data_IF_437032521859
#
_entry.id   IF_437032521859
#
_cell.length_a   1.000
_cell.length_b   1.000
_cell.length_c   1.000
_cell.angle_alpha   90.00
_cell.angle_beta   90.00
_cell.angle_gamma   90.00
#
_symmetry.space_group_name_H-M   'P 1'
#
loop_
_entity.id
_entity.type
_entity.pdbx_description
1 polymer ?
#
# COMPACT_ATOMS: atom_id res chain seq x y z
N UNK A 1 -18.51 4.52 6.47
CA UNK A 1 -18.81 3.79 5.52
C UNK A 1 -18.65 2.49 5.37
N UNK A 2 -17.34 1.72 6.28
CA UNK A 2 -17.78 0.78 6.92
C UNK A 2 -17.06 0.65 8.12
N UNK A 3 -17.01 -0.83 8.76
CA UNK A 3 -16.23 -1.15 10.28
C UNK A 3 -15.35 -2.21 9.88
N UNK A 4 -14.22 -2.48 9.73
CA UNK A 4 -13.21 -3.33 9.73
C UNK A 4 -12.22 -3.66 10.66
N UNK A 5 -12.60 -4.74 11.01
CA UNK A 5 -12.02 -5.65 12.24
C UNK A 5 -10.53 -6.27 11.84
N UNK A 6 -9.78 -5.30 12.69
CA UNK A 6 -8.60 -5.71 12.72
C UNK A 6 -7.64 -6.62 14.30
N UNK A 7 -6.77 -7.36 14.24
CA UNK A 7 -6.37 -7.89 15.52
C UNK A 7 -5.62 -6.67 16.47
N UNK A 8 -6.31 -6.69 17.62
CA UNK A 8 -5.91 -5.77 18.68
C UNK A 8 -4.60 -6.27 19.08
N UNK A 9 -3.86 -4.89 19.32
CA UNK A 9 -2.37 -5.70 20.32
C UNK A 9 -2.64 -6.35 21.87
N UNK A 10 -4.02 -5.97 22.33
CA UNK A 10 -4.71 -6.89 23.57
C UNK A 10 -5.35 -7.80 23.45
N UNK A 11 -5.04 -8.67 21.97
CA UNK A 11 -6.06 -10.34 21.50
C UNK A 11 -7.84 -9.66 21.28
N UNK A 12 -8.14 -9.03 21.89
CA UNK A 12 -9.36 -8.43 21.07
C UNK A 12 -9.57 -7.42 19.87
N UNK A 13 -9.96 -8.08 18.69
CA UNK A 13 -10.07 -7.38 18.04
C UNK A 13 -10.48 -6.30 18.18
N UNK A 14 -10.57 -5.56 17.35
CA UNK A 14 -11.41 -4.01 17.22
C UNK A 14 -11.68 -3.31 15.90
N UNK A 15 -13.03 -2.89 15.60
CA UNK A 15 -13.46 -2.16 14.38
C UNK A 15 -13.03 -0.89 14.31
N UNK A 16 -12.01 -0.57 12.98
CA UNK A 16 -11.73 0.41 12.62
C UNK A 16 -13.19 0.80 11.96
N UNK A 17 -13.16 2.16 12.52
CA UNK A 17 -14.85 2.88 11.37
C UNK A 17 -13.96 3.81 10.61
N UNK A 18 -14.09 3.92 9.40
CA UNK A 18 -14.04 4.83 8.51
C UNK A 18 -15.42 5.59 8.01
N UNK A 19 -15.64 7.29 7.67
CA UNK A 19 -16.48 8.08 7.03
C UNK A 19 -16.35 7.76 5.38
N UNK A 20 -17.47 8.03 5.09
CA UNK A 20 -17.66 8.18 3.70
C UNK A 20 -16.73 9.20 2.84
N UNK A 21 -16.91 10.52 3.26
CA UNK A 21 -16.07 11.97 3.08
C UNK A 21 -15.07 11.33 2.56
N UNK A 22 -14.44 11.76 3.82
CA UNK A 22 -12.77 11.66 4.20
C UNK A 22 -11.83 10.56 3.41
N UNK A 23 -12.11 9.30 3.76
CA UNK A 23 -12.08 8.13 3.45
C UNK A 23 -12.17 8.16 1.70
N UNK A 24 -13.04 8.38 1.22
CA UNK A 24 -13.07 8.14 -0.41
C UNK A 24 -12.61 9.01 -0.98
N UNK A 25 -12.43 10.65 -0.61
CA UNK A 25 -11.35 11.07 -1.15
C UNK A 25 -10.44 11.28 -0.96
N UNK A 26 -9.63 10.52 0.21
CA UNK A 26 -8.05 10.25 0.60
C UNK A 26 -8.24 9.25 -0.38
N UNK A 27 -8.44 8.05 -0.71
CA UNK A 27 -8.29 7.01 -1.59
C UNK A 27 -8.44 7.16 -2.64
N UNK A 28 -9.12 7.97 -3.25
CA UNK A 28 -9.12 8.13 -4.73
C UNK A 28 -7.61 9.03 -4.73
N UNK A 29 -7.37 10.54 -3.85
CA UNK A 29 -6.49 11.02 -4.19
C UNK A 29 -4.98 10.05 -4.31
N UNK A 30 -4.82 9.35 -2.92
CA UNK A 30 -3.56 8.71 -3.17
C UNK A 30 -3.83 7.72 -4.21
N UNK A 31 -4.75 7.11 -4.87
CA UNK A 31 -4.60 6.48 -5.95
C UNK A 31 -4.23 7.18 -7.07
N UNK A 32 -4.90 7.75 -7.70
CA UNK A 32 -4.60 8.74 -8.51
C UNK A 32 -2.82 9.04 -8.89
N UNK A 33 -2.44 9.54 -7.78
CA UNK A 33 -1.33 10.93 -7.40
C UNK A 33 -0.11 9.37 -6.87
N UNK A 34 -0.68 8.46 -6.19
CA UNK A 34 0.39 7.27 -5.93
C UNK A 34 0.86 6.67 -7.09
N UNK A 35 -0.30 6.10 -8.31
CA UNK A 35 0.01 5.56 -9.36
C UNK A 35 0.07 6.02 -10.60
N UNK A 36 0.04 7.25 -10.56
CA UNK A 36 0.23 8.42 -11.68
C UNK A 36 -0.97 7.54 -12.66
N UNK A 37 -2.35 7.38 -12.18
CA UNK A 37 -3.66 6.61 -12.81
C UNK A 37 -3.58 7.96 -14.14
N UNK A 38 -4.36 6.98 -15.21
CA UNK A 38 -5.08 7.56 -16.34
C UNK A 38 -5.99 6.86 -17.06
N UNK A 39 -7.04 8.24 -17.25
CA UNK A 39 -8.35 7.54 -17.25
C UNK A 39 -7.93 6.28 -18.91
N UNK A 40 -8.89 5.08 -18.25
CA UNK A 40 -8.30 3.65 -19.50
C UNK A 40 -7.24 2.77 -18.48
N UNK A 41 -6.87 3.22 -17.92
CA UNK A 41 -5.96 2.32 -17.35
C UNK A 41 -6.59 1.12 -16.40
N UNK A 42 -5.99 0.03 -16.56
CA UNK A 42 -6.51 -1.45 -15.95
C UNK A 42 -5.60 -1.42 -14.48
N UNK A 43 -6.58 -1.41 -13.68
CA UNK A 43 -5.82 -1.45 -11.94
C UNK A 43 -6.05 -2.85 -12.02
N UNK A 44 -4.95 -3.83 -11.46
CA UNK A 44 -5.02 -5.08 -10.47
C UNK A 44 -4.27 -5.10 -9.26
N UNK A 45 -4.56 -5.21 -8.28
CA UNK A 45 -4.26 -5.24 -6.89
C UNK A 45 -4.99 -6.45 -6.43
N UNK A 46 -3.87 -7.46 -5.87
CA UNK A 46 -3.88 -8.42 -5.86
C UNK A 46 -4.14 -9.13 -4.26
N UNK A 47 -4.72 -7.95 -3.68
CA UNK A 47 -5.08 -8.05 -1.96
C UNK A 47 -6.35 -8.80 -1.60
N UNK A 48 -6.51 -9.41 -0.93
CA UNK A 48 -7.71 -9.71 -0.10
C UNK A 48 -8.54 -8.61 -0.05
N UNK A 49 -9.83 -8.85 -0.34
CA UNK A 49 -11.32 -7.94 0.10
C UNK A 49 -11.38 -8.05 1.34
N UNK A 50 -11.01 -8.63 2.25
CA UNK A 50 -11.28 -8.32 3.39
C UNK A 50 -10.18 -7.94 4.30
N UNK A 51 -9.39 -7.32 3.55
CA UNK A 51 -8.25 -6.45 4.03
C UNK A 51 -8.65 -5.03 4.10
N UNK A 52 -7.84 -3.97 4.43
CA UNK A 52 -8.32 -2.57 4.14
C UNK A 52 -7.57 -2.62 2.96
N UNK A 53 -6.42 -2.90 2.41
CA UNK A 53 -5.93 -3.15 1.22
C UNK A 53 -6.95 -2.99 -0.29
N UNK A 54 -7.94 -4.27 0.16
CA UNK A 54 -8.85 -4.71 -0.78
C UNK A 54 -9.62 -3.43 -0.76
N UNK A 55 -10.49 -2.66 0.42
CA UNK A 55 -11.47 -1.49 0.44
C UNK A 55 -10.83 -0.14 -0.14
N UNK A 56 -9.67 -0.28 0.26
CA UNK A 56 -8.80 1.06 -0.39
C UNK A 56 -8.57 0.87 -1.77
N UNK A 57 -8.13 0.19 -2.47
CA UNK A 57 -7.35 -0.28 -3.75
C UNK A 57 -7.70 -0.95 -4.41
N UNK A 58 -8.68 -1.90 -4.43
CA UNK A 58 -9.75 -2.73 -5.48
C UNK A 58 -11.22 -1.71 -5.74
N UNK A 59 -11.65 -1.91 -4.29
CA UNK A 59 -13.00 -0.86 -4.59
C UNK A 59 -13.17 0.49 -4.33
N UNK A 60 -12.82 1.46 -3.60
CA UNK A 60 -13.45 2.65 -3.09
C UNK A 60 -12.38 3.56 -4.31
N UNK A 61 -11.00 3.87 -3.75
CA UNK A 61 -9.98 4.41 -4.47
C UNK A 61 -10.39 4.54 -6.08
N UNK A 62 -9.65 3.09 -6.61
CA UNK A 62 -9.99 3.07 -8.68
C UNK A 62 -11.87 3.28 -8.66
N UNK A 63 -12.36 2.72 -7.80
CA UNK A 63 -13.64 2.89 -8.70
C UNK A 63 -14.10 4.31 -8.53
N UNK A 64 -14.18 4.98 -7.16
CA UNK A 64 -14.61 6.58 -7.27
C UNK A 64 -13.18 7.67 -7.96
N UNK A 65 -12.78 7.18 -9.13
CA UNK A 65 -11.52 7.75 -10.05
C UNK A 65 -12.01 6.78 -11.36
N UNK A 66 -13.03 6.36 -11.29
CA UNK A 66 -13.68 6.03 -12.69
C UNK A 66 -12.55 4.59 -13.52
N UNK A 67 -11.06 4.19 -12.85
CA UNK A 67 -10.86 3.08 -13.11
C UNK A 67 -11.44 1.41 -13.47
N UNK A 68 -11.22 1.03 -13.95
CA UNK A 68 -10.90 -0.33 -14.31
C UNK A 68 -10.47 -0.80 -13.04
N UNK A 69 -11.26 -1.45 -12.25
CA UNK A 69 -10.31 -2.50 -11.42
C UNK A 69 -10.29 -4.50 -11.44
N UNK A 70 -9.12 -4.96 -11.63
CA UNK A 70 -9.66 -6.62 -11.38
C UNK A 70 -9.86 -6.75 -9.86
N UNK A 71 -10.91 -7.83 -9.94
CA UNK A 71 -11.07 -8.69 -8.77
C UNK A 71 -10.75 -10.29 -9.17
N UNK A 72 -9.69 -10.21 -8.25
CA UNK A 72 -8.66 -12.08 -8.26
C UNK A 72 -9.40 -13.20 -7.12
N UNK A 73 -10.32 -13.71 -7.96
CA UNK A 73 -10.23 -14.64 -6.65
C UNK A 73 -9.44 -16.11 -6.73
N UNK A 74 -8.94 -16.31 -5.85
CA UNK A 74 -7.80 -17.43 -5.82
C UNK A 74 -6.38 -17.22 -5.11
N UNK A 75 -5.15 -17.56 -5.69
CA UNK A 75 -4.25 -17.45 -5.13
C UNK A 75 -2.85 -17.48 -6.24
N UNK A 76 -1.87 -17.24 -5.96
CA UNK A 76 -0.91 -16.82 -6.67
C UNK A 76 0.21 -17.59 -7.69
N UNK A 77 0.01 -18.98 -6.86
CA UNK A 77 0.58 -20.06 -7.48
C UNK A 77 -0.40 -21.18 -7.96
N UNK A 78 -1.60 -20.58 -8.03
CA UNK A 78 -2.90 -21.93 -8.76
C UNK A 78 -3.66 -21.44 -9.72
N UNK A 79 -4.02 -21.97 -10.81
CA UNK A 79 -3.42 -23.40 -11.49
C UNK A 79 -1.74 -24.00 -11.14
N UNK A 80 -0.89 -22.53 -11.22
CA UNK A 80 0.20 -22.54 -11.21
C UNK A 80 0.69 -21.30 -11.24
N UNK A 81 2.28 -21.23 -11.09
CA UNK A 81 2.78 -19.93 -10.83
C UNK A 81 2.93 -18.36 -11.97
N UNK A 82 2.24 -18.89 -13.12
CA UNK A 82 1.92 -17.84 -14.28
C UNK A 82 0.95 -16.71 -13.99
N UNK A 83 -0.11 -17.47 -13.11
CA UNK A 83 -1.46 -16.57 -13.20
C UNK A 83 -1.50 -15.69 -13.15
N UNK A 84 -0.69 -15.14 -11.96
CA UNK A 84 -0.68 -13.14 -12.48
C UNK A 84 -0.28 -12.82 -13.79
N UNK A 85 0.71 -13.37 -14.37
CA UNK A 85 0.98 -12.77 -15.47
C UNK A 85 0.15 -13.22 -16.66
N UNK A 86 -0.90 -14.09 -16.80
CA UNK A 86 -1.72 -14.67 -17.54
C UNK A 86 -2.75 -13.25 -17.20
N UNK A 87 -3.33 -12.85 -16.03
CA UNK A 87 -3.97 -11.92 -16.09
C UNK A 87 -3.59 -10.81 -16.33
N UNK A 88 -2.21 -10.32 -16.28
CA UNK A 88 -1.85 -9.45 -16.92
C UNK A 88 -1.76 -9.04 -18.37
N UNK A 89 -1.42 -10.29 -18.97
CA UNK A 89 -0.99 -10.08 -20.19
C UNK A 89 -2.88 -10.29 -20.85
N UNK A 90 -4.04 -11.22 -20.36
CA UNK A 90 -5.11 -10.93 -20.87
C UNK A 90 -5.74 -9.66 -20.87
N UNK A 91 -5.82 -9.16 -19.63
CA UNK A 91 -6.71 -8.10 -19.02
C UNK A 91 -5.63 -6.63 -19.62
N UNK A 92 -4.50 -6.90 -20.03
CA UNK A 92 -3.11 -5.73 -20.33
C UNK A 92 -3.29 -4.69 -19.86
N UNK A 93 -2.82 -5.42 -17.89
CA UNK A 93 -2.86 -4.57 -16.86
C UNK A 93 -2.16 -3.47 -17.11
N UNK A 94 -2.22 -2.02 -16.47
CA UNK A 94 -1.45 -1.47 -16.45
C UNK A 94 -0.40 -0.84 -15.06
N UNK A 95 -1.81 -1.39 -14.33
CA UNK A 95 -1.00 -0.85 -12.82
C UNK A 95 -1.10 -2.21 -11.98
N UNK A 96 -0.11 -3.01 -11.22
CA UNK A 96 -0.26 -3.91 -10.62
C UNK A 96 0.10 -3.66 -8.91
N UNK A 97 -0.43 -4.21 -8.36
CA UNK A 97 -0.37 -4.02 -6.81
C UNK A 97 -0.23 -4.90 -5.82
N UNK A 98 0.99 -5.02 -5.52
CA UNK A 98 0.68 -6.74 -4.39
C UNK A 98 1.48 -6.64 -3.00
N UNK A 99 1.43 -6.98 -2.32
CA UNK A 99 2.09 -8.13 -1.14
C UNK A 99 3.78 -8.21 -1.95
N UNK A 100 5.02 -7.88 -1.10
CA UNK A 100 6.08 -8.43 -1.15
C UNK A 100 6.59 -9.73 -1.13
N UNK A 101 5.35 -10.53 -0.10
CA UNK A 101 5.16 -11.82 0.16
C UNK A 101 4.73 -12.83 -1.06
N UNK A 102 3.87 -12.10 -1.93
CA UNK A 102 3.41 -12.68 -3.01
C UNK A 102 4.09 -12.57 -4.45
N UNK A 103 5.39 -11.33 -4.08
CA UNK A 103 6.28 -11.14 -5.14
C UNK A 103 7.52 -12.46 -4.22
N UNK A 104 7.55 -12.51 -3.67
CA UNK A 104 8.47 -13.47 -2.57
C UNK A 104 8.37 -14.97 -3.31
N UNK A 105 6.79 -15.55 -3.32
CA UNK A 105 6.39 -16.76 -3.76
C UNK A 105 6.25 -16.84 -4.97
N UNK A 106 6.10 -15.76 -5.88
CA UNK A 106 6.39 -15.92 -7.01
C UNK A 106 8.29 -16.24 -7.62
N UNK A 107 9.02 -15.48 -7.27
CA UNK A 107 10.07 -15.65 -7.57
C UNK A 107 10.64 -17.04 -7.16
N UNK A 108 10.31 -17.38 -6.28
CA UNK A 108 10.83 -19.29 -5.94
C UNK A 108 10.56 -20.20 -6.92
N UNK A 109 9.94 -20.00 -7.94
CA UNK A 109 9.47 -20.41 -9.30
C UNK A 109 10.60 -20.10 -10.09
N UNK A 110 11.19 -18.82 -9.93
CA UNK A 110 12.70 -18.39 -11.63
C UNK A 110 11.23 -17.58 -12.48
N UNK A 111 11.91 -17.40 -13.20
CA UNK A 111 11.12 -16.76 -14.54
C UNK A 111 10.58 -17.46 -15.91
N UNK A 112 10.72 -19.11 -15.83
CA UNK A 112 9.79 -19.87 -16.29
C UNK A 112 8.86 -19.42 -16.83
N UNK A 113 7.64 -19.61 -15.59
CA UNK A 113 6.55 -18.33 -15.18
C UNK A 113 6.34 -17.61 -16.28
N UNK A 114 6.92 -16.68 -17.10
CA UNK A 114 6.97 -15.32 -17.50
C UNK A 114 7.26 -15.62 -18.98
N UNK A 115 7.95 -17.08 -18.96
CA UNK A 115 7.75 -17.25 -20.66
C UNK A 115 6.29 -17.53 -21.71
N UNK A 116 6.76 -16.51 -22.25
CA UNK A 116 5.13 -16.14 -23.69
C UNK A 116 4.39 -15.54 -23.11
N UNK A 117 4.80 -14.86 -21.62
CA UNK A 117 3.65 -14.17 -21.41
C UNK A 117 3.70 -12.39 -21.77
N UNK A 118 3.02 -11.54 -22.01
CA UNK A 118 3.37 -10.17 -22.66
C UNK A 118 2.80 -9.02 -22.15
N UNK A 119 3.95 -8.84 -20.81
CA UNK A 119 3.67 -7.90 -19.77
C UNK A 119 3.84 -6.93 -20.14
N UNK A 120 3.75 -6.15 -21.40
CA UNK A 120 4.45 -4.23 -22.08
C UNK A 120 3.23 -3.80 -21.67
N UNK A 121 2.07 -4.13 -21.17
CA UNK A 121 0.88 -3.07 -20.66
C UNK A 121 1.57 -2.75 -19.58
N UNK A 122 2.36 -2.85 -18.58
CA UNK A 122 2.41 -2.80 -17.18
C UNK A 122 3.59 -1.31 -17.42
N UNK A 123 3.19 -0.40 -16.81
CA UNK A 123 3.12 1.04 -16.41
C UNK A 123 4.06 1.31 -15.34
N UNK A 124 3.20 0.68 -14.11
CA UNK A 124 3.61 0.80 -12.48
C UNK A 124 3.37 -0.58 -12.16
N UNK A 125 4.41 -0.79 -10.91
CA UNK A 125 4.03 -2.02 -10.35
C UNK A 125 4.15 -1.12 -8.58
N UNK A 126 3.02 -1.42 -7.84
CA UNK A 126 3.46 -1.67 -6.24
C UNK A 126 3.69 -2.44 -5.10
N UNK A 127 3.64 -1.98 -4.51
CA UNK A 127 3.79 -3.01 -2.94
C UNK A 127 3.35 -2.41 -1.75
N UNK A 128 2.89 -3.32 -0.74
CA UNK A 128 1.85 -2.97 0.15
C UNK A 128 2.31 -4.07 1.37
N UNK A 129 1.66 -3.81 2.39
CA UNK A 129 1.64 -4.56 3.38
C UNK A 129 2.62 -4.85 4.73
N UNK A 130 3.63 -4.80 3.97
CA UNK A 130 4.89 -5.27 4.65
C UNK A 130 6.60 -4.54 3.89
N UNK A 131 7.63 -4.54 4.78
CA UNK A 131 8.48 -4.02 3.40
C UNK A 131 9.02 -4.54 2.55
N UNK A 132 9.52 -4.61 1.25
CA UNK A 132 9.74 -5.77 0.48
C UNK A 132 11.36 -5.13 0.49
N UNK A 133 11.65 -6.74 0.72
CA UNK A 133 13.32 -6.86 0.53
C UNK A 133 14.29 -6.66 -0.51
N UNK A 134 15.23 -5.96 -0.85
CA UNK A 134 16.22 -5.64 -1.81
C UNK A 134 15.96 -6.78 -3.08
N UNK A 135 16.21 -7.88 -2.35
CA UNK A 135 16.12 -8.69 -3.45
C UNK A 135 14.93 -8.93 -4.71
N UNK A 136 14.18 -8.83 -3.67
CA UNK A 136 12.48 -8.96 -4.06
C UNK A 136 12.10 -7.79 -5.16
N UNK A 137 12.81 -6.40 -4.67
CA UNK A 137 12.26 -5.61 -5.13
C UNK A 137 13.07 -5.84 -6.27
N UNK A 138 14.29 -5.88 -7.09
CA UNK A 138 15.26 -5.89 -8.18
C UNK A 138 14.69 -7.20 -8.75
N UNK A 139 14.48 -8.35 -8.17
CA UNK A 139 13.44 -9.38 -9.26
C UNK A 139 12.39 -8.50 -9.62
N UNK A 140 11.52 -7.94 -8.89
CA UNK A 140 10.10 -7.19 -9.29
C UNK A 140 10.67 -6.36 -10.18
N UNK A 141 11.45 -5.45 -10.80
CA UNK A 141 11.97 -4.41 -11.43
C UNK A 141 12.21 -4.79 -12.43
N UNK A 142 13.40 -5.96 -12.69
CA UNK A 142 13.80 -6.68 -13.92
C UNK A 142 13.23 -7.43 -14.60
N UNK A 143 12.39 -8.44 -13.61
CA UNK A 143 11.67 -9.09 -14.46
C UNK A 143 9.99 -9.18 -14.86
N UNK A 144 9.43 -8.49 -13.98
CA UNK A 144 8.05 -7.89 -14.11
C UNK A 144 8.51 -6.66 -14.99
N UNK A 145 8.70 -5.78 -14.24
CA UNK A 145 8.92 -4.05 -14.59
C UNK A 145 9.73 -3.83 -15.90
N UNK A 146 10.84 -4.91 -16.41
CA UNK A 146 11.50 -4.84 -17.10
C UNK A 146 12.68 -3.33 -17.10
N UNK A 147 12.52 -3.13 -15.70
CA UNK A 147 13.86 -1.79 -15.90
C UNK A 147 12.97 -0.75 -16.14
N UNK A 148 11.49 -0.72 -16.83
CA UNK A 148 10.78 0.36 -17.18
C UNK A 148 9.45 1.16 -16.34
N UNK A 149 9.15 -0.06 -15.68
CA UNK A 149 7.91 0.49 -14.67
C UNK A 149 8.63 0.69 -13.77
N UNK A 150 8.02 2.43 -13.12
CA UNK A 150 8.45 2.71 -11.87
C UNK A 150 7.77 1.81 -11.01
N UNK A 151 8.54 1.70 -9.40
CA UNK A 151 7.94 1.06 -8.41
C UNK A 151 7.77 1.86 -7.06
N UNK A 152 6.12 1.86 -6.68
CA UNK A 152 5.51 2.68 -5.65
C UNK A 152 5.54 1.56 -4.51
N UNK A 153 6.21 1.91 -3.04
CA UNK A 153 6.63 1.14 -2.21
C UNK A 153 5.15 1.87 -1.39
N UNK A 154 4.35 1.61 -0.67
CA UNK A 154 3.57 2.22 0.00
C UNK A 154 3.26 1.69 1.39
N UNK A 155 3.55 2.65 2.62
CA UNK A 155 3.37 2.47 4.00
C UNK A 155 1.93 3.48 4.30
N UNK A 156 1.44 2.23 5.04
CA UNK A 156 -0.01 2.84 5.22
C UNK A 156 -0.86 1.73 6.43
N UNK A 157 -2.07 1.71 7.25
CA UNK A 157 -2.45 0.56 7.92
C UNK A 157 -4.01 1.18 7.47
N UNK A 158 -4.64 -0.03 8.47
CA UNK A 158 -6.53 0.37 8.55
C UNK A 158 -6.45 1.48 8.83
N UNK A 159 -6.10 1.94 10.16
CA UNK A 159 -6.59 3.05 10.65
C UNK A 159 -6.75 4.34 9.81
N UNK A 160 -5.03 4.17 8.67
CA UNK A 160 -4.91 5.22 8.05
C UNK A 160 -5.57 5.43 7.41
N UNK A 161 -6.66 4.43 6.49
CA UNK A 161 -7.89 4.20 5.36
C UNK A 161 -6.83 4.23 4.19
N UNK A 162 -6.20 5.04 3.85
CA UNK A 162 -4.89 5.25 2.66
C UNK A 162 -4.02 5.14 2.41
N UNK A 163 -3.11 5.65 2.08
CA UNK A 163 -1.49 5.71 1.39
C UNK A 163 -0.95 6.45 1.96
N UNK A 164 -0.11 7.04 3.14
CA UNK A 164 0.36 8.18 3.62
C UNK A 164 1.97 8.58 3.58
N UNK A 165 2.74 7.24 3.44
CA UNK A 165 4.14 7.73 2.95
C UNK A 165 4.20 6.38 1.69
N UNK A 166 4.88 7.64 0.23
CA UNK A 166 5.31 6.65 -0.50
C UNK A 166 6.03 7.24 -1.40
N UNK A 167 6.86 6.59 -2.54
CA UNK A 167 7.30 7.89 -3.42
C UNK A 167 6.51 8.07 -4.71
N UNK A 168 6.01 8.74 -5.60
CA UNK A 168 5.02 9.09 -6.62
C UNK A 168 5.80 8.57 -8.04
N UNK A 169 5.27 7.54 -8.44
CA UNK A 169 5.46 6.71 -9.75
C UNK A 169 6.34 7.83 -10.84
N UNK A 170 7.38 8.06 -11.06
CA UNK A 170 7.99 8.59 -12.00
C UNK A 170 8.31 10.01 -11.69
N UNK A 171 7.99 9.95 -10.49
CA UNK A 171 8.39 11.49 -10.21
C UNK A 171 9.29 11.84 -9.23
N UNK A 172 9.19 11.32 -8.43
CA UNK A 172 10.25 11.43 -6.64
C UNK A 172 11.07 9.65 -6.53
N UNK A 173 11.96 9.58 -6.51
CA UNK A 173 12.87 8.28 -6.44
C UNK A 173 12.57 7.09 -5.60
N UNK A 174 12.42 6.36 -6.03
CA UNK A 174 12.24 4.95 -5.34
C UNK A 174 13.48 4.58 -4.94
N UNK A 175 13.54 4.00 -3.89
CA UNK A 175 14.58 3.28 -3.02
C UNK A 175 14.16 1.91 -2.49
N UNK A 176 14.75 0.84 -3.20
CA UNK A 176 14.71 -0.81 -2.58
C UNK A 176 14.35 -0.70 -1.02
N UNK A 177 12.94 -1.25 -0.34
CA UNK A 177 12.97 -1.09 0.74
C UNK A 177 12.34 0.09 1.67
N UNK A 178 12.44 1.01 1.29
CA UNK A 178 12.14 2.39 1.41
C UNK A 178 10.41 3.03 1.18
N UNK A 179 9.86 3.33 1.34
CA UNK A 179 8.23 4.14 1.46
C UNK A 179 8.61 5.49 0.78
N UNK A 180 10.03 5.71 1.47
CA UNK A 180 10.82 7.15 1.17
C UNK A 180 10.03 8.26 1.83
N UNK A 181 9.13 8.66 0.82
CA UNK A 181 8.26 10.29 1.44
C UNK A 181 6.77 10.53 1.85
N UNK A 182 6.71 11.47 2.82
CA UNK A 182 5.14 11.53 3.21
C UNK A 182 4.69 12.22 1.73
N UNK A 183 3.36 11.71 2.07
CA UNK A 183 2.49 12.43 0.44
C UNK A 183 1.82 14.10 1.26
N UNK A 184 1.86 14.84 0.46
CA UNK A 184 1.33 16.14 0.33
C UNK A 184 0.24 16.12 1.62
N UNK A 185 0.32 17.14 2.65
CA UNK A 185 -0.60 17.21 3.57
C UNK A 185 -0.12 16.06 4.96
N UNK A 186 0.80 15.28 4.88
CA UNK A 186 1.09 13.99 5.87
C UNK A 186 2.30 14.88 6.40
N UNK A 187 2.06 15.19 7.98
CA UNK A 187 3.43 15.44 8.39
C UNK A 187 4.07 14.72 9.60
N UNK A 188 4.66 13.45 9.27
CA UNK A 188 5.69 12.32 9.95
C UNK A 188 6.45 12.98 11.47
N UNK A 189 6.27 12.49 12.08
CA UNK A 189 7.46 12.91 13.16
C UNK A 189 8.07 11.73 13.63
N UNK A 190 9.15 11.64 14.29
CA UNK A 190 9.97 10.61 15.29
C UNK A 190 10.38 11.27 16.68
N UNK A 191 9.71 10.50 17.33
CA UNK A 191 9.80 10.65 19.20
C UNK A 191 10.43 10.13 19.72
N UNK A 192 10.98 10.10 20.78
CA UNK A 192 11.29 9.20 21.81
C UNK A 192 10.56 8.55 22.66
N UNK A 193 10.73 7.74 23.96
CA UNK A 193 9.77 7.10 24.78
C UNK A 193 8.80 8.01 25.44
N UNK A 194 9.27 9.45 25.37
CA UNK A 194 8.75 9.96 26.32
C UNK A 194 7.84 11.54 25.11
N UNK A 195 7.88 11.14 24.10
CA UNK A 195 7.01 12.15 23.02
C UNK A 195 7.54 13.36 22.74
N UNK A 196 8.64 13.52 23.17
CA UNK A 196 9.75 14.58 22.46
C UNK A 196 10.06 14.06 21.29
N UNK A 197 9.90 14.97 20.11
CA UNK A 197 10.19 15.26 18.70
C UNK A 197 12.03 14.99 18.66
N UNK A 198 12.22 13.88 18.32
CA UNK A 198 13.77 13.95 18.04
C UNK A 198 13.89 14.39 16.76
N UNK A 199 15.14 15.15 17.03
CA UNK A 199 15.58 16.55 15.50
C UNK A 199 17.38 16.14 15.48
N UNK A 200 17.63 15.34 16.68
CA UNK A 200 19.44 15.44 16.24
C UNK A 200 19.49 13.36 15.84
N UNK A 201 20.43 13.22 14.76
CA UNK A 201 20.64 12.35 14.57
C UNK A 201 21.70 11.56 14.87
N UNK A 202 22.12 10.14 14.60
CA UNK A 202 23.43 9.61 15.61
C UNK A 202 24.63 9.82 14.34
N UNK A 203 25.53 9.75 14.88
CA UNK A 203 26.93 9.01 14.40
C UNK A 203 26.63 9.06 12.73
N UNK A 204 25.65 8.05 12.32
CA UNK A 204 25.76 7.66 11.13
C UNK A 204 24.72 8.39 10.12
N UNK A 205 24.64 9.72 10.62
CA UNK A 205 23.35 11.11 10.30
C UNK A 205 21.49 10.14 10.34
N UNK A 206 21.36 9.14 10.94
CA UNK A 206 20.48 8.14 10.94
C UNK A 206 19.36 8.77 12.38
N UNK A 207 18.22 8.89 11.62
CA UNK A 207 17.31 8.89 13.20
C UNK A 207 16.52 7.76 13.93
N UNK A 208 16.00 7.37 14.03
CA UNK A 208 15.37 6.35 14.92
C UNK A 208 14.27 6.99 16.11
N UNK A 209 13.33 6.28 15.88
CA UNK A 209 12.31 6.65 16.68
C UNK A 209 10.72 6.15 16.55
N UNK A 210 9.91 6.28 17.24
CA UNK A 210 8.19 6.24 17.10
C UNK A 210 7.90 6.95 16.29
N UNK A 211 7.54 6.29 14.67
CA UNK A 211 6.59 6.94 14.32
C UNK A 211 5.23 7.92 14.37
N UNK A 212 4.86 9.13 14.15
CA UNK A 212 3.81 9.54 14.70
C UNK A 212 3.50 10.63 13.75
N UNK A 213 1.84 10.91 13.64
CA UNK A 213 1.63 12.15 12.39
C UNK A 213 1.15 12.81 13.18
N UNK A 214 1.49 13.95 12.84
CA UNK A 214 1.74 15.75 13.48
C UNK A 214 -0.15 16.10 13.60
N UNK A 215 -0.52 15.79 12.71
CA UNK A 215 -1.69 16.40 11.97
C UNK A 215 -2.75 15.16 11.46
N UNK A 216 -4.27 15.88 11.41
CA UNK A 216 -5.14 14.60 11.19
C UNK A 216 -4.94 14.67 9.56
N UNK A 217 -5.76 13.37 8.71
CA UNK A 217 -5.69 13.62 7.18
C UNK A 217 -6.99 12.88 6.86
N UNK A 218 -7.39 13.14 5.91
CA UNK A 218 -8.81 12.84 5.60
C UNK A 218 -9.30 11.37 5.70
N UNK A 219 -8.58 10.47 5.78
CA UNK A 219 -9.17 9.10 5.86
C UNK A 219 -8.59 8.04 7.37
N UNK A 220 -8.55 9.35 8.16
CA UNK A 220 -7.94 9.04 9.75
C UNK A 220 -9.41 8.10 10.06
N UNK A 221 -8.46 7.05 10.83
CA UNK A 221 -9.99 6.39 11.45
C UNK A 221 -10.77 7.18 12.44
N UNK A 222 -12.18 7.37 12.52
CA UNK A 222 -13.54 8.05 13.29
C UNK A 222 -13.37 7.44 14.94
N UNK A 223 -13.26 6.24 14.22
CA UNK A 223 -13.39 5.94 16.39
C UNK A 223 -13.37 3.87 16.12
N UNK A 224 -12.72 2.97 16.90
CA UNK A 224 -12.98 1.98 17.30
C UNK A 224 -14.62 1.35 17.98
N UNK A 225 -15.13 0.69 16.78
CA UNK A 225 -16.59 0.52 17.10
C UNK A 225 -16.62 0.02 18.67
N UNK A 226 -17.94 0.70 19.08
CA UNK A 226 -18.43 0.20 20.35
C UNK A 226 -17.59 1.06 21.42
N UNK A 227 -15.97 1.01 21.11
CA UNK A 227 -14.72 1.54 22.12
C UNK A 227 -14.30 2.39 21.83
N UNK A 228 -15.17 4.04 21.89
CA UNK A 228 -14.42 5.24 21.67
C UNK A 228 -12.83 5.06 22.64
N UNK A 229 -13.15 5.35 23.52
CA UNK A 229 -12.11 5.25 24.84
C UNK A 229 -10.82 4.58 24.60
N UNK A 230 -10.80 3.51 24.45
CA UNK A 230 -9.75 2.79 23.40
C UNK A 230 -9.04 2.87 22.21
N UNK A 231 -9.98 4.12 21.36
CA UNK A 231 -9.41 4.24 20.09
C UNK A 231 -8.82 5.12 20.50
N UNK A 232 -8.87 6.33 21.71
CA UNK A 232 -8.73 8.05 22.02
C UNK A 232 -7.08 7.59 22.79
N UNK A 233 -6.79 6.06 23.90
CA UNK A 233 -5.90 5.52 24.63
C UNK A 233 -4.80 4.90 23.65
N UNK A 234 -5.34 4.47 22.62
CA UNK A 234 -4.29 3.89 21.70
C UNK A 234 -3.87 4.52 20.80
N UNK A 235 -4.71 5.75 20.09
CA UNK A 235 -3.91 6.42 18.77
C UNK A 235 -3.26 8.11 18.88
N UNK A 236 -4.13 8.58 20.33
CA UNK A 236 -4.67 9.72 20.61
C UNK A 236 -3.92 10.85 22.15
N UNK A 237 -3.71 9.29 22.74
CA UNK A 237 -3.59 9.86 24.13
C UNK A 237 -2.04 9.32 24.78
N UNK A 238 -0.73 8.88 24.21
CA UNK A 238 0.92 8.46 24.47
C UNK A 238 1.77 9.32 24.03
N UNK A 239 0.78 10.52 23.64
CA UNK A 239 1.93 11.42 23.12
C UNK A 239 0.68 12.33 23.21
#
# INVERSE_FOLDING_TARGET
LFILYTSGSTGKPKGVVHSCAGYMIWTTYTFVNVFQYSPGDVHFCTADIGWITGHSYIVYGPLSAGATSLMFEGIPTWPDAGRFWDIVDKYKVNILYTAPTAIRSLMAFGVEPLKDKNLSSLKILGTVGEPINEEAWHWYDRHIGKNKCPIVDTWWQTETGGCLISNLAGITPAIPGWATLPLPGIQPILVDEHGNELIKKDEHGILKGKLCIKAPWPSILRTTYGDHERCRINYFATY
#
